data_IF_013503034823
#
_entry.id   IF_013503034823
#
_cell.length_a   1.000
_cell.length_b   1.000
_cell.length_c   1.000
_cell.angle_alpha   90.00
_cell.angle_beta   90.00
_cell.angle_gamma   90.00
#
_symmetry.space_group_name_H-M   'P 1'
#
loop_
_entity.id
_entity.type
_entity.pdbx_description
1 polymer ?
#
# COMPACT_ATOMS: atom_id res chain seq x y z
N UNK A 1 13.17 20.65 0.56
CA UNK A 1 14.06 19.62 0.94
C UNK A 1 13.80 18.59 0.18
N UNK A 2 14.84 18.06 -0.29
CA UNK A 2 14.22 16.39 -1.72
C UNK A 2 14.59 15.25 -0.69
N UNK A 3 13.95 14.82 0.37
CA UNK A 3 14.12 13.64 1.12
C UNK A 3 14.01 12.61 0.15
N UNK A 4 15.06 11.77 0.00
CA UNK A 4 15.26 10.90 -0.59
C UNK A 4 15.86 9.09 0.28
N UNK A 5 14.70 8.21 -0.08
CA UNK A 5 14.99 6.86 0.76
C UNK A 5 15.32 5.87 -0.50
N UNK A 6 16.81 5.97 -1.05
CA UNK A 6 17.28 5.07 -1.70
C UNK A 6 17.18 3.26 -1.36
N UNK A 7 16.72 3.31 0.17
CA UNK A 7 17.02 1.81 0.50
C UNK A 7 15.89 1.28 0.92
N UNK A 8 14.89 2.05 1.07
CA UNK A 8 13.47 2.34 1.74
C UNK A 8 13.07 1.08 0.78
N UNK A 9 12.85 -0.48 1.11
CA UNK A 9 11.98 -0.92 1.00
C UNK A 9 10.67 -1.34 0.99
N UNK A 10 10.47 -1.35 2.48
CA UNK A 10 9.16 -1.24 3.53
C UNK A 10 8.20 -0.13 3.56
N UNK A 11 7.08 0.58 3.45
CA UNK A 11 6.70 0.93 3.43
C UNK A 11 5.23 1.10 4.33
N UNK A 12 4.94 1.65 5.41
CA UNK A 12 3.79 1.28 6.57
C UNK A 12 3.34 2.74 6.57
N UNK A 13 1.94 2.63 6.10
CA UNK A 13 1.06 4.13 5.79
C UNK A 13 0.43 4.07 7.41
N UNK A 14 0.12 5.45 7.46
CA UNK A 14 -0.52 5.74 8.88
C UNK A 14 -1.88 5.94 8.52
N UNK A 15 -2.21 7.22 8.53
CA UNK A 15 -3.15 8.13 7.81
C UNK A 15 -2.61 8.41 6.53
N UNK A 16 -3.56 9.23 5.14
CA UNK A 16 -3.22 9.79 4.37
C UNK A 16 -4.63 10.75 3.76
N UNK A 17 -3.91 11.56 3.20
CA UNK A 17 -5.44 12.80 2.79
C UNK A 17 -5.68 12.32 0.73
N UNK A 18 -6.75 12.33 0.78
CA UNK A 18 -7.29 11.93 -0.84
C UNK A 18 -6.65 10.88 -0.97
N UNK A 19 -7.08 10.67 -2.57
CA UNK A 19 -6.40 9.43 -3.43
C UNK A 19 -5.03 8.98 -3.16
N UNK A 20 -4.86 7.65 -3.06
CA UNK A 20 -3.33 7.01 -2.55
C UNK A 20 -2.39 7.15 -3.67
N UNK A 21 -2.56 7.81 -4.98
CA UNK A 21 -1.94 8.34 -5.86
C UNK A 21 -0.87 9.43 -5.33
N UNK A 22 -2.06 10.44 -5.02
CA UNK A 22 -1.06 11.52 -4.26
C UNK A 22 -0.57 11.83 -3.49
N UNK A 23 0.01 10.18 -2.92
CA UNK A 23 0.59 9.85 -1.71
C UNK A 23 1.95 9.32 -2.70
N UNK A 24 1.44 8.21 -3.36
CA UNK A 24 2.53 7.00 -4.04
C UNK A 24 3.61 8.35 -4.84
N UNK A 25 2.79 9.49 -5.72
CA UNK A 25 3.89 10.47 -6.89
C UNK A 25 4.59 11.43 -5.90
N UNK A 26 4.51 11.51 -4.14
CA UNK A 26 5.53 12.37 -4.04
C UNK A 26 7.29 11.67 -4.11
N UNK A 27 7.89 12.44 -4.18
CA UNK A 27 9.39 12.53 -5.05
C UNK A 27 9.93 11.16 -4.06
N UNK A 28 10.00 11.33 -2.77
CA UNK A 28 10.04 10.95 -1.80
C UNK A 28 9.81 9.11 -1.66
N UNK A 29 8.76 9.15 -2.36
CA UNK A 29 7.86 7.21 -2.26
C UNK A 29 8.20 7.09 -4.04
N UNK A 30 7.58 7.67 -4.96
CA UNK A 30 7.98 7.50 -6.17
C UNK A 30 9.22 6.89 -6.51
N UNK A 31 10.32 7.68 -5.85
CA UNK A 31 11.88 7.53 -6.39
C UNK A 31 12.36 6.39 -5.37
N UNK A 32 11.84 5.35 -4.43
CA UNK A 32 12.14 4.78 -3.43
C UNK A 32 11.72 3.20 -3.84
N UNK A 33 12.69 2.02 -3.98
CA UNK A 33 12.67 0.87 -4.57
C UNK A 33 11.68 -0.17 -3.49
N UNK A 34 10.74 0.70 -3.41
CA UNK A 34 9.69 -0.01 -2.56
C UNK A 34 8.79 -1.08 -3.25
N UNK A 35 9.06 -2.71 -2.23
CA UNK A 35 8.93 -3.93 -2.68
C UNK A 35 7.52 -4.38 -1.63
N UNK A 36 7.43 -3.75 -0.37
CA UNK A 36 6.82 -4.01 0.50
C UNK A 36 5.36 -2.52 0.89
N UNK A 37 4.62 -2.62 0.46
CA UNK A 37 3.52 -0.96 1.08
C UNK A 37 2.24 -1.70 1.41
N UNK A 38 2.40 -0.81 2.68
CA UNK A 38 1.42 -1.92 3.81
C UNK A 38 0.28 -0.41 4.01
N UNK A 39 -0.92 -1.27 4.29
CA UNK A 39 -1.73 0.02 4.39
C UNK A 39 -3.40 -0.31 5.57
N UNK A 40 -3.73 0.49 6.04
CA UNK A 40 -4.40 0.37 7.23
C UNK A 40 -5.75 0.10 6.54
N UNK A 41 -6.64 -1.10 6.69
CA UNK A 41 -7.83 -1.13 5.98
C UNK A 41 -8.51 -0.22 6.26
N UNK A 42 -8.86 0.25 7.28
CA UNK A 42 -10.13 1.27 7.64
C UNK A 42 -9.55 2.65 7.21
N UNK A 43 -8.67 3.09 7.28
CA UNK A 43 -8.11 4.32 5.89
C UNK A 43 -8.30 4.05 4.54
N UNK A 44 -8.24 3.09 3.95
CA UNK A 44 -8.48 2.31 2.74
C UNK A 44 -9.97 2.63 2.56
N UNK A 45 -10.72 1.90 3.26
CA UNK A 45 -12.50 1.56 3.40
C UNK A 45 -12.81 3.41 3.58
N UNK A 46 -12.58 4.39 4.29
CA UNK A 46 -12.54 5.53 4.44
C UNK A 46 -12.42 6.16 2.97
N UNK A 47 -11.78 6.03 2.03
CA UNK A 47 -11.35 6.61 0.67
C UNK A 47 -12.47 6.17 0.09
N UNK A 48 -12.68 7.34 -0.91
CA UNK A 48 -13.83 7.40 -2.12
C UNK A 48 -13.64 5.91 -2.83
N UNK A 49 -14.78 5.07 -2.48
CA UNK A 49 -14.96 3.82 -3.33
C UNK A 49 -14.80 3.56 -5.13
N UNK A 50 -14.30 4.91 -5.40
CA UNK A 50 -14.23 4.98 -6.80
C UNK A 50 -13.47 4.41 -7.77
N UNK A 51 -13.12 3.96 -8.88
CA UNK A 51 -12.62 2.96 -9.66
C UNK A 51 -11.49 4.39 -9.92
N UNK A 52 -10.18 3.29 -9.87
CA UNK A 52 -9.20 4.47 -9.85
C UNK A 52 -8.90 5.04 -11.45
N UNK A 53 -8.76 6.26 -11.78
CA UNK A 53 -8.69 6.68 -13.18
C UNK A 53 -6.92 5.83 -13.62
N UNK A 54 -5.77 5.57 -13.36
CA UNK A 54 -4.85 5.09 -13.76
C UNK A 54 -4.37 4.11 -12.61
N UNK A 55 -4.04 2.92 -12.73
CA UNK A 55 -2.85 1.54 -11.58
C UNK A 55 -2.45 3.35 -10.72
N UNK A 56 -2.63 3.03 -9.52
CA UNK A 56 -1.69 4.19 -8.57
C UNK A 56 -0.34 3.48 -8.42
N UNK A 57 -0.43 2.29 -8.84
CA UNK A 57 1.10 1.70 -8.30
C UNK A 57 1.81 1.78 -9.32
N UNK A 58 1.86 2.17 -10.74
CA UNK A 58 2.46 2.08 -11.60
C UNK A 58 3.88 2.73 -11.48
N UNK A 59 3.86 4.23 -10.64
CA UNK A 59 5.24 4.50 -9.80
C UNK A 59 6.23 3.80 -8.78
N UNK A 60 5.83 2.61 -8.84
CA UNK A 60 6.10 1.51 -8.09
C UNK A 60 6.81 0.57 -7.92
N UNK A 61 8.09 0.68 -9.53
CA UNK A 61 8.16 -0.97 -10.12
C UNK A 61 8.39 -1.72 -9.49
N UNK A 62 8.93 -1.73 -8.48
CA UNK A 62 9.24 -2.71 -7.75
C UNK A 62 8.54 -3.40 -6.71
N UNK A 63 7.44 -2.74 -6.82
CA UNK A 63 6.43 -3.42 -5.52
C UNK A 63 5.62 -4.81 -6.16
N UNK A 64 5.93 -5.96 -4.87
CA UNK A 64 5.45 -6.77 -4.96
C UNK A 64 4.40 -7.50 -4.12
N UNK A 65 4.38 -6.62 -2.71
CA UNK A 65 3.17 -7.18 -2.05
C UNK A 65 2.16 -5.92 -1.47
N UNK A 66 1.21 -5.05 -1.90
CA UNK A 66 0.28 -4.61 -1.03
C UNK A 66 -0.44 -5.95 0.41
N UNK A 67 -0.11 -5.01 1.59
CA UNK A 67 -0.21 -5.72 2.63
C UNK A 67 -1.52 -4.48 3.68
N UNK A 68 -2.96 -5.36 3.41
CA UNK A 68 -3.78 -4.35 4.61
C UNK A 68 -3.71 -5.21 5.68
N UNK A 69 -3.17 -3.94 6.57
CA UNK A 69 -3.52 -3.62 8.01
C UNK A 69 -4.46 -4.35 8.87
N UNK A 70 -4.65 -4.56 10.05
CA UNK A 70 -5.68 -4.26 11.21
C UNK A 70 -7.09 -4.91 10.35
N UNK A 71 -6.73 -5.89 9.45
CA UNK A 71 -8.19 -6.36 8.74
C UNK A 71 -9.16 -7.14 9.97
N UNK A 72 -10.17 -7.45 9.99
CA UNK A 72 -11.12 -7.95 10.46
C UNK A 72 -11.44 -9.63 9.83
N UNK A 73 -12.10 -10.38 10.37
CA UNK A 73 -12.85 -11.90 9.94
C UNK A 73 -12.94 -11.33 9.04
N UNK A 74 -12.83 -11.78 7.79
CA UNK A 74 -13.90 -11.88 6.19
C UNK A 74 -13.41 -10.31 5.66
N UNK A 75 -12.64 -9.92 5.93
CA UNK A 75 -12.25 -8.43 5.43
C UNK A 75 -12.13 -8.77 3.93
N UNK A 76 -12.28 -8.03 3.07
CA UNK A 76 -11.74 -7.88 1.35
C UNK A 76 -11.60 -6.49 1.22
N UNK A 77 -10.48 -6.36 0.74
CA UNK A 77 -9.65 -5.57 0.17
C UNK A 77 -10.72 -4.87 -0.86
N UNK A 78 -10.98 -3.46 -1.35
CA UNK A 78 -11.80 -2.86 -2.46
C UNK A 78 -11.26 -3.04 -3.89
N UNK A 79 -12.58 -3.65 -4.66
CA UNK A 79 -12.18 -4.21 -6.09
C UNK A 79 -11.19 -3.54 -6.73
N UNK A 80 -11.08 -2.13 -6.93
CA UNK A 80 -10.20 -1.36 -7.27
C UNK A 80 -8.48 -1.43 -7.22
N UNK A 81 -8.35 -1.68 -5.97
CA UNK A 81 -7.27 -2.43 -5.36
C UNK A 81 -6.79 -3.80 -5.81
N UNK A 82 -7.74 -4.74 -5.79
CA UNK A 82 -7.47 -5.87 -6.03
C UNK A 82 -7.17 -5.96 -8.05
N UNK A 83 -7.41 -5.40 -8.62
CA UNK A 83 -7.83 -4.96 -9.80
C UNK A 83 -6.14 -4.26 -10.06
N UNK A 84 -6.28 -3.59 -9.76
CA UNK A 84 -4.70 -3.07 -10.05
C UNK A 84 -3.28 -3.48 -9.08
N UNK A 85 -3.55 -4.54 -8.36
CA UNK A 85 -2.75 -5.39 -8.08
C UNK A 85 -2.45 -6.73 -8.56
N UNK A 86 -3.61 -7.02 -9.08
CA UNK A 86 -3.38 -8.26 -10.25
C UNK A 86 -3.22 -7.78 -11.61
N UNK A 87 -3.21 -6.91 -12.39
CA UNK A 87 -3.31 -6.16 -13.32
C UNK A 87 -1.01 -6.09 -13.86
N UNK A 88 -0.39 -6.06 -12.18
CA UNK A 88 0.93 -6.00 -11.96
C UNK A 88 1.40 -6.89 -11.00
N UNK A 89 0.46 -8.35 -11.50
CA UNK A 89 1.21 -9.16 -10.58
C UNK A 89 1.85 -9.02 -9.10
N UNK A 90 0.80 -7.77 -8.17
CA UNK A 90 1.56 -7.19 -6.93
C UNK A 90 0.74 -8.78 -6.29
N UNK A 91 0.97 -9.41 -5.17
CA UNK A 91 0.23 -9.94 -4.27
C UNK A 91 -0.36 -9.10 -3.25
N UNK A 92 -1.99 -9.26 -3.00
CA UNK A 92 -2.54 -8.32 -1.55
C UNK A 92 -2.19 -9.58 -0.36
N UNK A 93 -1.66 -9.16 0.44
CA UNK A 93 -1.42 -9.82 1.97
C UNK A 93 -2.24 -9.30 2.90
N UNK A 94 -2.78 -9.95 3.40
CA UNK A 94 -4.30 -9.43 4.43
C UNK A 94 -3.46 -9.87 6.04
N UNK A 95 -3.21 -8.70 7.01
CA UNK A 95 -2.56 -8.95 8.16
C UNK A 95 -4.18 -8.41 9.43
N UNK A 96 -3.82 -9.23 10.36
CA UNK A 96 -4.92 -9.38 11.28
C UNK A 96 -4.62 -8.13 12.52
N UNK A 97 -5.37 -7.19 13.12
CA UNK A 97 -4.95 -6.20 14.20
C UNK A 97 -3.31 -6.72 14.68
N UNK A 98 -3.31 -7.71 15.13
CA UNK A 98 -2.10 -7.94 16.04
C UNK A 98 -1.05 -8.05 15.06
N UNK A 99 -0.92 -8.80 13.86
CA UNK A 99 0.12 -8.70 13.18
C UNK A 99 0.66 -7.53 12.11
N UNK A 100 -0.53 -6.68 12.07
CA UNK A 100 -0.74 -5.13 11.54
C UNK A 100 0.57 -4.65 12.01
N UNK A 101 0.28 -4.40 13.45
CA UNK A 101 1.35 -3.80 14.40
C UNK A 101 2.46 -4.02 14.37
N UNK A 102 2.81 -5.29 14.26
CA UNK A 102 4.21 -5.82 13.53
C UNK A 102 5.16 -5.47 12.51
N UNK A 103 5.79 -4.44 13.25
CA UNK A 103 6.40 -3.96 11.85
C UNK A 103 7.68 -4.85 11.72
N UNK A 104 8.23 -5.55 12.32
CA UNK A 104 9.23 -7.04 12.00
C UNK A 104 8.36 -8.00 11.00
N UNK A 105 6.91 -8.31 11.30
CA UNK A 105 6.85 -9.26 10.50
C UNK A 105 6.47 -8.53 9.22
N UNK A 106 5.80 -7.31 8.84
CA UNK A 106 5.97 -6.41 7.57
C UNK A 106 7.48 -6.77 6.78
N UNK A 107 8.18 -6.30 8.03
CA UNK A 107 9.51 -6.75 7.20
C UNK A 107 10.40 -7.42 6.38
N UNK A 108 9.50 -8.69 7.15
CA UNK A 108 9.81 -9.98 6.12
C UNK A 108 9.06 -10.40 5.30
N UNK A 109 8.37 -9.87 5.02
CA UNK A 109 7.28 -10.26 3.67
C UNK A 109 8.38 -10.24 2.82
#
# INVERSE_FOLDING_TARGET
>A
MKLKFPKLRVFKTGAWEGPISNLLEKPMIAFSPIEVLALKSDVVDSKPKGKFRANPFLNLPTLRRLVFCEVQPGYSAPSAYIKACNARRVECVYLSPKDGEDVSLIMKL
#
